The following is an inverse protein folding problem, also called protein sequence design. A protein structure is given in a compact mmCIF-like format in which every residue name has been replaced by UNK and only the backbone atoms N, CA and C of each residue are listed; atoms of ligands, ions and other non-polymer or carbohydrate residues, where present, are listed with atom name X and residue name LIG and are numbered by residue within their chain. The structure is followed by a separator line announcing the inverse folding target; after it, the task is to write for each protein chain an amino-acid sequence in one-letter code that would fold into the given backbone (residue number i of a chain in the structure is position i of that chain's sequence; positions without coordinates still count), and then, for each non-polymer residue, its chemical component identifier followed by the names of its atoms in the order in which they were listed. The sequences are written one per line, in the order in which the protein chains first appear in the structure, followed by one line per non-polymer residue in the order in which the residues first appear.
data_IF_405890965480
#
_entry.id   IF_405890965480
#
_cell.length_a   1.000
_cell.length_b   1.000
_cell.length_c   1.000
_cell.angle_alpha   90.00
_cell.angle_beta   90.00
_cell.angle_gamma   90.00
#
_symmetry.space_group_name_H-M   'P 1'
#
loop_
_entity.id
_entity.type
_entity.pdbx_description
1 polymer ?
#
# COMPACT_ATOMS: atom_id res chain seq x y z
N UNK A 1 -63.09 -62.30 -24.15
CA UNK A 1 -62.99 -60.94 -24.79
C UNK A 1 -62.63 -60.45 -23.44
N UNK A 2 -62.45 -59.15 -23.67
CA UNK A 2 -62.26 -58.00 -22.96
C UNK A 2 -61.15 -58.16 -22.28
N UNK A 3 -59.89 -57.32 -22.53
CA UNK A 3 -59.46 -55.91 -21.69
C UNK A 3 -59.70 -55.64 -20.65
N UNK A 4 -58.44 -55.11 -19.94
CA UNK A 4 -57.98 -53.71 -20.32
C UNK A 4 -56.49 -53.19 -19.68
N UNK A 5 -55.38 -52.94 -20.09
CA UNK A 5 -54.23 -52.62 -19.62
C UNK A 5 -53.74 -51.48 -18.60
N UNK A 6 -52.32 -51.49 -17.86
CA UNK A 6 -52.20 -50.15 -17.82
C UNK A 6 -51.77 -49.92 -17.09
N UNK A 7 -50.58 -49.72 -15.56
CA UNK A 7 -49.89 -48.17 -15.26
C UNK A 7 -49.02 -48.51 -14.12
N UNK A 8 -47.80 -47.93 -14.60
CA UNK A 8 -47.09 -47.76 -13.92
C UNK A 8 -47.48 -46.87 -12.48
N UNK A 9 -46.74 -46.98 -11.65
CA UNK A 9 -46.73 -46.01 -10.45
C UNK A 9 -45.66 -45.85 -9.75
N UNK A 10 -45.12 -44.99 -10.38
CA UNK A 10 -43.67 -43.69 -9.40
C UNK A 10 -44.54 -43.68 -8.06
N UNK A 11 -43.43 -43.68 -6.94
CA UNK A 11 -44.11 -42.81 -5.53
C UNK A 11 -43.41 -41.79 -5.46
N UNK A 12 -44.46 -40.75 -5.51
CA UNK A 12 -44.19 -39.32 -5.11
C UNK A 12 -44.69 -38.67 -4.15
N UNK A 13 -44.13 -38.74 -2.54
CA UNK A 13 -43.66 -38.48 -1.74
C UNK A 13 -44.69 -37.05 -1.50
N UNK A 14 -45.68 -36.35 -1.15
CA UNK A 14 -45.87 -35.33 -0.83
C UNK A 14 -46.13 -35.23 0.94
N UNK A 15 -45.20 -34.16 1.00
CA UNK A 15 -45.24 -33.69 2.41
C UNK A 15 -46.08 -32.11 2.65
N UNK A 16 -47.30 -32.62 3.43
CA UNK A 16 -47.96 -31.42 4.11
C UNK A 16 -47.55 -30.90 5.25
N UNK A 17 -47.41 -29.57 4.74
CA UNK A 17 -46.69 -28.63 6.02
C UNK A 17 -48.09 -27.90 6.50
N UNK A 18 -48.64 -28.69 7.78
CA UNK A 18 -49.07 -27.98 8.80
C UNK A 18 -49.11 -26.41 9.38
N UNK A 19 -49.39 -25.25 9.18
CA UNK A 19 -49.07 -24.24 10.07
C UNK A 19 -49.54 -24.26 11.46
N UNK A 20 -49.27 -24.54 12.81
CA UNK A 20 -50.35 -24.32 13.54
C UNK A 20 -50.06 -22.42 13.84
N UNK A 21 -50.87 -22.15 14.27
CA UNK A 21 -50.97 -20.20 14.30
C UNK A 21 -51.06 -20.54 16.21
N UNK A 22 -50.26 -19.57 17.13
CA UNK A 22 -50.00 -19.77 18.11
C UNK A 22 -50.65 -17.98 19.09
N UNK A 23 -51.74 -18.36 20.06
CA UNK A 23 -52.17 -17.33 20.04
C UNK A 23 -51.47 -16.51 20.98
N UNK A 24 -52.11 -15.14 21.11
CA UNK A 24 -51.34 -13.68 21.43
C UNK A 24 -51.76 -14.19 23.08
N UNK A 25 -50.27 -13.23 23.42
CA UNK A 25 -50.29 -13.07 25.05
C UNK A 25 -49.33 -11.67 25.23
N UNK A 26 -49.63 -10.16 25.71
CA UNK A 26 -49.31 -9.43 26.43
C UNK A 26 -47.98 -9.06 25.21
N UNK A 27 -47.96 -7.92 24.56
CA UNK A 27 -46.86 -7.49 23.77
C UNK A 27 -46.64 -6.28 24.85
N UNK A 28 -45.57 -6.81 25.53
CA UNK A 28 -44.32 -5.10 26.26
C UNK A 28 -43.20 -4.97 25.35
N UNK A 29 -43.19 -3.72 24.97
CA UNK A 29 -41.93 -3.48 23.94
C UNK A 29 -40.72 -4.25 24.22
N UNK A 30 -40.28 -4.71 23.06
CA UNK A 30 -39.22 -5.38 23.19
C UNK A 30 -37.76 -4.66 22.77
N UNK A 31 -36.85 -4.26 24.05
CA UNK A 31 -36.02 -3.45 23.82
C UNK A 31 -34.51 -4.28 23.53
N UNK A 32 -33.92 -4.21 22.51
CA UNK A 32 -32.99 -5.52 22.19
C UNK A 32 -31.74 -4.58 23.03
N UNK A 33 -31.22 -5.64 23.68
CA UNK A 33 -30.58 -5.50 24.37
C UNK A 33 -28.77 -5.46 23.59
N UNK A 34 -28.99 -5.33 22.34
CA UNK A 34 -28.14 -5.20 21.85
C UNK A 34 -26.78 -3.46 21.46
N UNK A 35 -28.16 -2.65 21.39
CA UNK A 35 -27.68 -1.51 21.40
C UNK A 35 -27.00 -1.04 22.47
N UNK A 36 -26.74 -1.47 23.47
CA UNK A 36 -26.20 -1.15 25.15
C UNK A 36 -24.44 -1.14 24.81
N UNK A 37 -24.17 -2.29 24.71
CA UNK A 37 -22.66 -2.93 24.43
C UNK A 37 -22.02 -1.94 23.03
N UNK A 38 -22.94 -1.69 22.14
CA UNK A 38 -22.45 -1.31 21.32
C UNK A 38 -22.03 0.55 21.34
N UNK A 39 -22.94 0.96 22.03
CA UNK A 39 -22.57 2.61 22.57
C UNK A 39 -21.50 2.75 23.74
N UNK A 40 -21.39 1.43 24.47
CA UNK A 40 -19.68 1.96 24.84
C UNK A 40 -18.84 1.26 24.22
N UNK A 41 -18.85 0.41 23.09
CA UNK A 41 -17.80 0.40 22.35
C UNK A 41 -17.09 1.27 21.36
N UNK A 42 -18.19 2.18 21.43
CA UNK A 42 -18.04 3.50 20.44
C UNK A 42 -17.17 5.03 21.22
N UNK A 43 -17.74 4.74 22.41
CA UNK A 43 -17.34 5.10 23.65
C UNK A 43 -15.57 4.60 24.00
N UNK A 44 -15.45 3.51 23.91
CA UNK A 44 -14.13 2.96 24.52
C UNK A 44 -13.21 3.53 22.81
N UNK A 45 -13.48 3.12 21.82
CA UNK A 45 -13.11 3.33 20.69
C UNK A 45 -12.22 4.86 20.38
N UNK A 46 -13.50 5.72 20.81
CA UNK A 46 -12.88 7.12 20.52
C UNK A 46 -12.41 7.40 21.95
N UNK A 47 -11.89 7.03 23.10
CA UNK A 47 -11.42 7.72 24.40
C UNK A 47 -10.20 6.80 24.13
N UNK A 48 -9.49 5.69 24.16
CA UNK A 48 -8.89 5.07 24.00
C UNK A 48 -7.31 4.84 22.44
N UNK A 49 -7.88 5.35 21.79
CA UNK A 49 -6.83 5.42 20.31
C UNK A 49 -6.58 6.87 19.68
N UNK A 50 -7.86 7.55 19.28
CA UNK A 50 -7.46 8.43 19.23
C UNK A 50 -6.49 9.87 19.89
N UNK A 51 -6.50 10.11 21.32
CA UNK A 51 -5.99 10.48 22.01
C UNK A 51 -4.40 10.59 21.89
N UNK A 52 -3.67 9.54 21.98
CA UNK A 52 -2.51 8.66 22.31
C UNK A 52 -1.77 9.20 21.10
N UNK A 53 -1.85 9.48 19.87
CA UNK A 53 -1.09 9.46 18.42
C UNK A 53 -1.49 10.86 18.00
N UNK A 54 -2.69 11.32 18.03
CA UNK A 54 -2.90 13.19 17.69
C UNK A 54 -2.66 14.01 18.91
N UNK A 55 -2.94 13.44 20.31
CA UNK A 55 -2.53 14.66 21.14
C UNK A 55 -1.35 14.65 21.64
N UNK A 56 -0.14 13.89 21.24
CA UNK A 56 1.21 14.11 21.16
C UNK A 56 1.71 15.20 20.18
N UNK A 57 1.39 15.04 19.27
CA UNK A 57 1.65 15.84 17.78
C UNK A 57 1.59 17.01 17.91
N UNK A 58 -0.18 17.63 18.57
CA UNK A 58 -0.67 18.45 18.43
C UNK A 58 -0.28 19.48 19.64
N UNK A 59 0.63 18.93 20.52
CA UNK A 59 0.60 19.51 21.80
C UNK A 59 2.82 19.88 21.09
N UNK A 60 3.56 19.07 20.49
CA UNK A 60 4.67 19.18 20.42
C UNK A 60 4.78 20.28 18.98
N UNK A 61 3.70 20.20 18.40
CA UNK A 61 4.05 21.47 17.31
C UNK A 61 3.41 22.69 17.76
N UNK A 62 2.66 22.85 18.98
CA UNK A 62 1.86 24.07 18.99
C UNK A 62 3.30 24.47 20.28
N UNK A 63 4.02 23.87 21.36
CA UNK A 63 5.03 24.00 21.55
C UNK A 63 6.19 24.72 20.98
N UNK A 64 6.36 23.89 19.81
CA UNK A 64 7.42 24.58 18.89
C UNK A 64 6.72 25.94 17.91
N UNK A 65 6.20 25.49 18.21
CA UNK A 65 5.71 26.96 17.77
C UNK A 65 4.70 27.96 18.40
N UNK A 66 5.21 28.09 19.68
CA UNK A 66 5.00 29.34 20.76
C UNK A 66 6.62 29.65 20.78
N UNK A 67 7.41 28.65 20.98
CA UNK A 67 8.84 28.44 20.99
C UNK A 67 9.35 29.60 19.80
N UNK A 68 9.14 29.80 18.30
CA UNK A 68 9.48 30.01 17.62
C UNK A 68 8.51 31.25 17.42
N UNK A 69 7.49 32.05 18.07
CA UNK A 69 7.18 33.36 18.01
C UNK A 69 7.45 33.89 19.26
N UNK A 70 7.98 33.16 20.42
CA UNK A 70 8.51 33.94 21.37
C UNK A 70 10.25 34.45 20.85
N UNK A 71 10.74 33.39 19.95
CA UNK A 71 12.62 34.26 19.40
C UNK A 71 11.85 34.75 17.83
N UNK A 72 10.91 35.07 17.55
CA UNK A 72 10.65 36.17 16.49
C UNK A 72 10.81 35.36 15.41
N UNK A 73 10.78 34.48 15.25
CA UNK A 73 10.80 33.44 13.82
C UNK A 73 9.43 33.15 13.55
N UNK A 74 8.41 34.11 13.60
CA UNK A 74 7.11 33.25 13.15
C UNK A 74 6.81 33.31 11.26
N UNK A 75 8.82 33.40 10.65
CA UNK A 75 8.46 33.58 9.20
C UNK A 75 8.93 31.84 8.88
N UNK A 76 9.25 30.96 10.64
CA UNK A 76 9.27 29.48 10.26
C UNK A 76 7.99 28.73 11.10
N UNK A 77 7.53 27.77 10.12
CA UNK A 77 6.72 26.59 10.59
C UNK A 77 7.07 25.54 10.84
N UNK A 78 6.95 24.94 11.79
CA UNK A 78 7.20 23.56 12.25
C UNK A 78 6.37 22.64 11.83
N UNK A 79 6.82 21.32 11.28
CA UNK A 79 6.38 20.16 10.58
C UNK A 79 7.37 18.79 11.81
N UNK A 80 5.47 18.15 12.45
CA UNK A 80 5.99 17.31 13.57
C UNK A 80 5.61 15.73 12.64
N UNK A 81 6.68 14.81 12.24
CA UNK A 81 6.42 13.38 12.13
C UNK A 81 6.91 12.84 13.17
N UNK A 82 6.36 11.79 13.86
CA UNK A 82 7.06 11.16 15.08
C UNK A 82 7.76 11.95 15.48
N UNK A 83 9.06 11.77 15.71
CA UNK A 83 10.21 12.17 16.38
C UNK A 83 10.87 13.12 16.12
N UNK A 84 10.35 13.58 14.91
CA UNK A 84 11.47 14.35 14.11
C UNK A 84 10.54 16.16 14.19
N UNK A 85 11.12 16.96 13.62
CA UNK A 85 10.64 18.08 13.86
C UNK A 85 11.11 19.09 12.62
N UNK A 86 10.54 19.48 11.86
CA UNK A 86 11.26 20.20 10.37
C UNK A 86 10.95 21.33 10.64
N UNK A 87 12.10 22.25 10.27
CA UNK A 87 11.39 23.79 9.94
C UNK A 87 11.68 24.05 8.64
N UNK A 88 10.22 25.01 8.13
CA UNK A 88 10.30 25.67 6.73
C UNK A 88 10.18 26.62 6.85
N UNK A 89 10.76 27.51 6.08
CA UNK A 89 10.76 28.86 6.12
C UNK A 89 11.94 29.70 5.32
N UNK A 90 11.71 30.91 5.13
CA UNK A 90 12.79 31.81 4.45
C UNK A 90 13.49 32.79 6.09
N UNK A 91 14.19 32.02 6.55
CA UNK A 91 15.30 33.23 7.39
C UNK A 91 15.18 34.50 6.81
N UNK A 92 15.31 35.67 7.48
CA UNK A 92 15.90 37.07 6.95
C UNK A 92 17.13 36.98 7.07
N UNK A 93 17.72 36.22 7.96
CA UNK A 93 19.67 35.86 8.37
C UNK A 93 19.58 34.32 8.60
N UNK A 94 20.59 34.05 8.17
CA UNK A 94 21.34 33.00 8.25
C UNK A 94 21.94 32.49 9.77
N UNK A 95 21.66 33.90 10.79
CA UNK A 95 21.89 33.95 12.24
C UNK A 95 20.51 33.69 13.04
N UNK A 96 19.19 34.26 12.62
CA UNK A 96 18.04 34.14 12.54
C UNK A 96 17.45 32.31 12.56
N UNK A 97 17.89 31.83 11.36
CA UNK A 97 17.89 30.81 11.41
C UNK A 97 18.24 29.59 12.55
N UNK A 98 19.35 30.14 12.60
CA UNK A 98 20.35 29.50 13.79
C UNK A 98 19.04 29.71 15.20
N UNK A 99 19.20 31.01 15.28
CA UNK A 99 17.99 30.97 16.12
C UNK A 99 16.65 30.45 16.31
N UNK A 100 16.78 30.33 15.23
CA UNK A 100 15.04 29.34 15.33
C UNK A 100 15.57 27.75 15.44
N UNK A 101 16.08 27.27 15.10
CA UNK A 101 16.92 26.34 15.35
C UNK A 101 16.99 25.69 17.11
N UNK A 102 17.70 26.78 17.47
CA UNK A 102 17.96 26.56 18.89
C UNK A 102 16.72 26.46 20.12
N UNK A 103 16.02 28.01 19.37
CA UNK A 103 14.62 27.65 20.22
C UNK A 103 13.86 26.24 20.35
N UNK A 104 13.32 25.90 18.94
CA UNK A 104 12.62 24.87 18.87
C UNK A 104 13.60 23.47 20.15
N UNK A 105 14.87 23.40 19.49
CA UNK A 105 15.71 22.56 20.38
C UNK A 105 15.71 22.39 21.90
N UNK A 106 15.53 23.55 22.22
CA UNK A 106 15.46 24.10 23.62
C UNK A 106 13.95 24.06 24.46
N UNK A 107 13.16 23.71 23.81
CA UNK A 107 11.40 23.90 24.07
C UNK A 107 11.18 22.74 24.80
N UNK A 108 10.73 22.90 26.14
CA UNK A 108 10.33 21.64 26.78
C UNK A 108 9.04 21.68 27.27
N UNK A 109 8.10 20.26 27.02
CA UNK A 109 6.83 20.37 27.01
C UNK A 109 6.58 19.76 28.32
N UNK A 110 5.25 19.77 28.70
CA UNK A 110 4.96 19.39 30.22
C UNK A 110 4.18 18.03 29.77
N UNK A 111 4.88 16.99 30.31
CA UNK A 111 4.15 15.49 30.42
C UNK A 111 3.38 14.86 31.62
N UNK A 112 2.68 14.12 31.69
CA UNK A 112 1.97 13.16 32.54
C UNK A 112 3.40 12.49 33.26
N UNK A 113 4.49 12.30 33.35
CA UNK A 113 5.78 12.29 33.65
C UNK A 113 6.87 13.03 33.61
N UNK A 114 6.27 14.60 33.42
CA UNK A 114 7.05 15.68 33.77
C UNK A 114 7.86 16.43 32.78
N UNK A 115 8.60 17.34 32.60
CA UNK A 115 8.63 18.27 31.94
C UNK A 115 10.24 17.54 30.76
N UNK A 116 9.71 17.03 29.83
CA UNK A 116 10.70 16.26 29.06
C UNK A 116 11.06 17.04 28.31
N UNK A 117 12.28 17.46 27.37
CA UNK A 117 12.91 17.81 26.40
C UNK A 117 12.13 16.86 25.26
N UNK A 118 11.85 17.20 23.75
CA UNK A 118 12.06 16.25 22.86
C UNK A 118 13.75 16.03 22.13
N UNK A 119 13.99 14.44 22.60
CA UNK A 119 14.79 13.50 22.16
C UNK A 119 14.76 14.02 20.47
N UNK A 120 14.77 14.79 19.73
CA UNK A 120 14.12 15.29 18.53
C UNK A 120 15.81 15.80 17.61
N UNK A 121 15.82 15.27 16.53
CA UNK A 121 17.11 15.32 15.40
C UNK A 121 16.20 16.50 14.71
N UNK A 122 16.69 17.82 14.92
CA UNK A 122 16.50 19.04 14.12
C UNK A 122 16.81 19.25 13.00
N UNK A 123 15.61 19.20 11.69
CA UNK A 123 16.73 19.27 10.34
C UNK A 123 15.93 20.61 9.53
N UNK A 124 16.80 21.56 9.04
CA UNK A 124 16.54 22.71 8.83
C UNK A 124 16.31 22.08 7.20
N UNK A 125 15.67 23.19 6.45
CA UNK A 125 15.54 23.33 4.69
C UNK A 125 15.05 24.81 4.68
N UNK A 126 16.20 25.56 4.84
CA UNK A 126 15.59 26.97 4.91
C UNK A 126 16.55 27.49 3.73
N UNK A 127 16.23 28.59 2.49
CA UNK A 127 16.48 28.81 1.61
C UNK A 127 17.31 29.84 1.66
N UNK A 128 18.73 29.39 1.70
CA UNK A 128 19.72 30.78 2.06
C UNK A 128 19.78 31.81 0.69
N UNK A 129 19.68 32.91 1.04
CA UNK A 129 20.41 33.88 0.21
C UNK A 129 21.55 34.30 0.74
N UNK A 130 22.72 34.34 -0.48
CA UNK A 130 24.06 34.97 0.32
C UNK A 130 23.82 36.33 0.02
N UNK A 131 24.34 37.57 1.15
CA UNK A 131 24.63 39.23 1.27
C UNK A 131 25.80 38.90 -0.04
N UNK A 132 24.75 39.57 -1.17
CA UNK A 132 26.36 40.65 -1.81
C UNK A 132 26.26 41.74 -1.22
N UNK A 133 27.69 42.05 -1.48
CA UNK A 133 28.64 43.38 -1.47
C UNK A 133 27.74 44.36 -2.08
N UNK A 134 27.47 45.71 -1.16
CA UNK A 134 26.82 46.57 -2.25
C UNK A 134 28.11 47.67 -2.31
N UNK A 135 28.71 47.53 -4.44
CA UNK A 135 29.87 47.87 -4.78
C UNK A 135 29.17 48.85 -6.02
N UNK A 136 28.79 50.33 -5.68
CA UNK A 136 28.27 51.39 -6.80
C UNK A 136 28.96 51.14 -7.83
N UNK A 137 28.14 51.40 -8.85
CA UNK A 137 28.51 51.80 -10.33
C UNK A 137 27.34 51.67 -10.67
N UNK A 138 26.86 52.63 -11.50
CA UNK A 138 26.68 53.38 -12.69
C UNK A 138 25.50 52.52 -13.68
N UNK A 139 24.68 52.91 -14.12
CA UNK A 139 23.71 52.15 -15.38
C UNK A 139 24.67 51.84 -16.63
N UNK A 140 25.28 50.95 -16.56
CA UNK A 140 25.52 50.60 -18.43
C UNK A 140 24.26 48.99 -18.56
N UNK A 141 23.62 49.71 -19.75
CA UNK A 141 22.85 48.32 -20.41
C UNK A 141 23.52 47.63 -20.70
N UNK A 142 23.46 46.20 -20.28
CA UNK A 142 23.44 44.45 -20.86
C UNK A 142 22.08 44.01 -20.46
N UNK A 143 21.49 43.14 -21.21
CA UNK A 143 20.09 42.36 -21.36
C UNK A 143 19.83 41.41 -19.95
N UNK A 144 18.57 41.65 -19.46
CA UNK A 144 18.28 40.97 -18.73
C UNK A 144 18.68 39.51 -18.95
N UNK A 145 19.67 38.52 -18.57
CA UNK A 145 19.85 37.33 -18.32
C UNK A 145 18.15 36.60 -18.14
N UNK A 146 17.34 36.22 -18.78
CA UNK A 146 16.56 35.73 -18.32
C UNK A 146 17.09 34.15 -17.85
N UNK A 147 16.62 34.15 -16.10
CA UNK A 147 16.58 32.83 -15.86
C UNK A 147 15.43 31.77 -16.12
N UNK A 148 15.99 31.00 -17.31
CA UNK A 148 15.13 30.04 -17.95
C UNK A 148 14.49 28.58 -16.34
N UNK A 149 13.33 28.80 -16.60
CA UNK A 149 12.92 28.41 -15.00
C UNK A 149 13.77 26.93 -15.43
N UNK A 150 14.24 26.02 -14.00
CA UNK A 150 14.68 25.14 -14.19
C UNK A 150 13.24 23.99 -14.74
N UNK A 151 13.40 22.85 -15.59
CA UNK A 151 12.74 21.88 -15.88
C UNK A 151 12.39 20.99 -15.04
N UNK A 152 11.16 21.17 -14.93
CA UNK A 152 10.42 20.50 -13.62
C UNK A 152 9.47 18.99 -14.80
N UNK A 153 9.50 17.80 -13.97
CA UNK A 153 9.07 16.59 -14.36
C UNK A 153 7.87 16.26 -13.43
N UNK A 154 6.85 16.49 -14.24
CA UNK A 154 5.07 16.09 -13.29
C UNK A 154 5.57 14.97 -12.72
N UNK A 155 4.83 14.57 -12.02
CA UNK A 155 4.27 12.77 -11.33
C UNK A 155 2.89 12.08 -12.10
N UNK A 156 3.01 11.33 -12.82
CA UNK A 156 1.29 10.89 -12.68
C UNK A 156 1.65 9.28 -12.44
N UNK A 157 0.52 8.40 -12.38
CA UNK A 157 0.30 6.88 -12.87
C UNK A 157 -0.98 7.11 -13.44
N UNK A 158 -0.72 5.37 -14.09
CA UNK A 158 -1.95 5.39 -15.28
C UNK A 158 -1.92 3.78 -14.79
N UNK A 159 -3.12 3.25 -14.13
CA UNK A 159 -3.88 2.04 -13.65
C UNK A 159 -5.28 1.17 -14.70
N UNK A 160 -4.69 0.14 -14.83
CA UNK A 160 -5.83 -0.93 -15.85
C UNK A 160 -6.03 -1.68 -14.69
N UNK A 161 -7.22 -1.79 -14.20
CA UNK A 161 -8.18 -2.66 -13.60
C UNK A 161 -9.76 -2.74 -14.10
N UNK A 162 -9.88 -4.18 -13.64
CA UNK A 162 -11.25 -4.21 -14.48
C UNK A 162 -12.04 -3.57 -15.74
N UNK A 163 -10.95 -3.37 -17.05
CA UNK A 163 -11.18 -3.34 -18.06
C UNK A 163 -11.49 -1.41 -18.01
N UNK A 164 -11.10 -0.63 -16.71
CA UNK A 164 -10.62 0.64 -16.89
C UNK A 164 -9.44 1.42 -17.25
N UNK A 165 -9.20 1.93 -17.93
CA UNK A 165 -7.83 2.30 -17.82
C UNK A 165 -7.82 3.62 -17.34
N UNK A 166 -7.74 3.85 -15.87
CA UNK A 166 -7.94 5.13 -15.48
C UNK A 166 -5.78 5.88 -15.22
N UNK A 167 -6.20 7.63 -15.71
CA UNK A 167 -5.24 8.25 -16.03
C UNK A 167 -4.93 9.53 -15.09
N UNK A 168 -4.23 9.20 -14.42
CA UNK A 168 -4.38 10.48 -12.94
C UNK A 168 -2.63 10.87 -12.61
N UNK A 169 -2.78 12.09 -12.28
CA UNK A 169 -1.37 12.91 -12.09
C UNK A 169 -1.33 14.11 -13.04
N UNK A 170 -0.22 14.61 -12.63
CA UNK A 170 -0.24 15.83 -13.66
C UNK A 170 0.94 16.13 -15.08
N UNK A 171 0.76 16.70 -15.71
CA UNK A 171 1.42 16.60 -17.24
C UNK A 171 1.53 18.26 -17.39
N UNK A 172 3.00 18.25 -17.84
CA UNK A 172 3.29 19.45 -18.33
C UNK A 172 2.32 20.91 -18.65
N UNK A 173 1.68 20.21 -19.78
CA UNK A 173 0.90 21.23 -20.20
C UNK A 173 -0.02 20.81 -21.76
N UNK A 174 -1.47 21.14 -21.86
CA UNK A 174 -2.46 20.70 -23.12
C UNK A 174 -1.99 19.57 -23.82
N UNK A 175 -0.72 19.99 -24.78
CA UNK A 175 -0.62 19.42 -25.75
C UNK A 175 0.07 17.82 -25.43
N UNK A 176 1.07 17.56 -24.16
CA UNK A 176 1.51 16.51 -23.68
C UNK A 176 0.21 15.59 -23.19
N UNK A 177 -1.02 16.30 -22.58
CA UNK A 177 -1.65 15.86 -22.44
C UNK A 177 -3.09 15.03 -23.16
N UNK A 178 -2.95 15.99 -24.37
CA UNK A 178 -3.77 15.61 -25.38
C UNK A 178 -3.20 14.52 -26.12
N UNK A 179 -1.76 14.50 -26.54
CA UNK A 179 -1.18 12.79 -26.65
C UNK A 179 -1.33 12.20 -26.02
N UNK A 180 -1.21 12.03 -24.80
CA UNK A 180 -1.67 10.78 -23.57
C UNK A 180 -2.98 10.19 -23.76
N UNK A 181 -4.02 11.42 -23.73
CA UNK A 181 -5.32 10.98 -23.82
C UNK A 181 -5.50 10.38 -25.10
N UNK A 182 -5.24 10.87 -26.32
CA UNK A 182 -5.48 10.47 -27.64
C UNK A 182 -4.74 8.92 -27.74
N UNK A 183 -3.46 8.55 -27.34
CA UNK A 183 -2.70 7.36 -27.26
C UNK A 183 -3.68 6.19 -26.15
N UNK A 184 -4.31 7.02 -25.23
CA UNK A 184 -5.31 5.95 -24.27
C UNK A 184 -6.32 5.52 -25.03
N UNK A 185 -6.94 6.85 -25.50
CA UNK A 185 -8.24 6.33 -26.57
C UNK A 185 -8.18 4.97 -27.43
N UNK A 186 -7.14 5.53 -28.08
CA UNK A 186 -6.34 4.25 -29.42
C UNK A 186 -6.13 3.12 -28.85
N UNK A 187 -6.29 2.75 -27.55
CA UNK A 187 -5.81 1.60 -27.07
C UNK A 187 -7.06 1.25 -26.56
N UNK A 188 -8.20 1.28 -26.49
CA UNK A 188 -9.61 0.49 -25.91
C UNK A 188 -9.60 -0.54 -27.26
N UNK A 189 -9.57 -1.98 -26.58
CA UNK A 189 -9.54 -3.04 -27.46
C UNK A 189 -9.93 -4.36 -25.88
N UNK A 190 -12.13 -4.37 -25.92
CA UNK A 190 -12.01 -5.05 -25.28
C UNK A 190 -12.54 -6.84 -25.79
N UNK A 191 -12.33 -7.66 -24.52
CA UNK A 191 -13.06 -6.82 -22.82
C UNK A 191 -11.60 -6.48 -22.39
N UNK A 192 -10.19 -6.16 -22.55
CA UNK A 192 -9.09 -6.27 -21.91
C UNK A 192 -9.19 -4.80 -21.32
N UNK A 193 -9.44 -3.90 -22.41
CA UNK A 193 -9.57 -1.94 -21.77
C UNK A 193 -11.21 -1.63 -22.61
N UNK A 194 -11.89 -1.69 -21.68
CA UNK A 194 -13.50 -1.03 -22.04
C UNK A 194 -13.45 0.58 -22.06
N UNK A 195 -13.12 1.10 -21.21
CA UNK A 195 -12.80 2.15 -20.80
C UNK A 195 -12.45 3.18 -20.40
N UNK A 196 -12.20 4.68 -20.80
CA UNK A 196 -10.62 5.58 -19.80
C UNK A 196 -11.44 6.46 -19.26
N UNK A 197 -10.86 6.65 -17.47
CA UNK A 197 -11.36 7.40 -16.45
C UNK A 197 -9.91 8.67 -16.39
N UNK A 198 -10.55 9.70 -17.15
CA UNK A 198 -9.41 10.62 -17.08
C UNK A 198 -9.20 11.54 -16.01
N UNK A 199 -8.02 11.62 -15.23
CA UNK A 199 -8.12 12.32 -13.76
C UNK A 199 -6.64 13.18 -13.92
N UNK A 200 -6.65 13.38 -15.45
CA UNK A 200 -5.03 14.00 -15.35
C UNK A 200 -5.39 15.84 -15.48
N UNK A 201 -4.18 16.35 -14.67
CA UNK A 201 -4.57 17.75 -14.01
C UNK A 201 -3.22 18.19 -15.18
N UNK A 202 -2.78 19.81 -15.49
CA UNK A 202 -2.17 20.38 -15.95
C UNK A 202 -1.95 21.50 -15.15
N UNK A 203 -0.55 20.70 -14.94
CA UNK A 203 0.92 21.79 -14.06
C UNK A 203 1.49 23.14 -14.50
N UNK A 204 1.18 23.47 -16.28
CA UNK A 204 1.55 24.21 -16.61
C UNK A 204 2.96 24.87 -16.39
N UNK A 205 4.23 23.92 -16.60
CA UNK A 205 5.18 23.78 -16.20
C UNK A 205 6.51 23.84 -17.50
N UNK A 206 7.18 23.81 -17.57
CA UNK A 206 8.31 23.34 -18.90
C UNK A 206 8.58 22.34 -18.39
N UNK A 207 8.53 21.03 -18.83
CA UNK A 207 8.89 19.61 -19.01
C UNK A 207 10.10 19.90 -19.15
N UNK A 208 11.14 19.05 -19.07
CA UNK A 208 12.46 18.33 -19.60
C UNK A 208 12.00 17.96 -20.95
N UNK A 209 13.16 17.70 -22.11
CA UNK A 209 13.24 16.98 -23.35
C UNK A 209 12.81 16.26 -23.08
N UNK A 210 11.85 15.65 -24.57
CA UNK A 210 11.33 13.60 -24.21
C UNK A 210 10.62 13.33 -23.12
N UNK A 211 10.02 14.10 -22.18
CA UNK A 211 9.02 13.69 -21.60
C UNK A 211 8.06 12.99 -22.03
N UNK A 212 7.52 13.93 -22.50
CA UNK A 212 6.15 13.54 -23.32
C UNK A 212 5.99 11.74 -23.94
N UNK A 213 7.42 11.43 -24.75
CA UNK A 213 7.81 10.18 -25.57
C UNK A 213 7.55 9.19 -23.70
N UNK A 214 7.75 9.66 -22.23
CA UNK A 214 7.98 8.73 -21.43
C UNK A 214 6.62 8.83 -20.96
N UNK A 215 5.99 9.70 -20.71
CA UNK A 215 4.35 9.54 -20.61
C UNK A 215 3.08 8.41 -21.54
N UNK A 216 3.98 8.74 -22.85
CA UNK A 216 3.42 7.73 -23.96
C UNK A 216 3.66 6.50 -23.71
N UNK A 217 5.35 6.09 -22.99
CA UNK A 217 5.50 5.10 -22.99
C UNK A 217 4.60 4.49 -21.90
N UNK A 218 3.92 5.05 -20.82
CA UNK A 218 3.04 4.53 -19.87
C UNK A 218 1.79 4.01 -20.91
N UNK A 219 1.51 4.69 -21.21
CA UNK A 219 -0.02 4.31 -21.76
C UNK A 219 0.47 2.99 -23.04
N UNK A 220 1.57 2.98 -23.70
CA UNK A 220 1.70 2.16 -24.76
C UNK A 220 2.10 0.74 -23.92
N UNK A 221 2.77 0.33 -23.12
CA UNK A 221 3.26 -0.68 -21.80
C UNK A 221 1.66 -0.71 -20.96
N UNK A 222 0.88 -0.11 -20.41
CA UNK A 222 0.24 -0.61 -19.55
C UNK A 222 -1.36 -1.06 -20.09
N UNK A 223 -1.38 -0.77 -22.01
CA UNK A 223 -2.29 -0.97 -22.70
C UNK A 223 -2.25 -2.65 -22.89
N UNK A 224 -0.93 -2.97 -22.86
CA UNK A 224 -0.49 -4.54 -23.22
C UNK A 224 -0.67 -5.52 -22.00
N UNK A 225 -1.12 -4.58 -20.94
CA UNK A 225 -1.79 -5.80 -19.40
C UNK A 225 -3.32 -6.11 -19.35
N UNK A 226 -3.28 -7.33 -18.68
CA UNK A 226 -4.87 -7.30 -17.88
C UNK A 226 -5.11 -6.78 -16.91
N UNK A 227 -3.81 -6.53 -16.28
CA UNK A 227 -4.11 -5.72 -15.22
C UNK A 227 -3.06 -5.14 -14.43
N UNK A 228 -2.99 -3.97 -13.75
CA UNK A 228 -1.75 -3.48 -13.16
C UNK A 228 -1.62 -1.46 -13.16
N UNK A 229 0.09 -1.52 -13.22
CA UNK A 229 -0.02 -0.01 -13.46
C UNK A 229 1.37 0.85 -14.45
N UNK A 230 1.50 1.78 -14.65
CA UNK A 230 2.67 2.66 -15.11
C UNK A 230 2.61 3.78 -14.15
N UNK A 231 4.11 4.18 -13.51
CA UNK A 231 3.94 5.20 -12.85
C UNK A 231 5.22 5.83 -13.29
N UNK A 232 5.15 7.13 -13.10
CA UNK A 232 6.57 7.97 -13.56
C UNK A 232 6.62 9.30 -11.92
N UNK A 233 7.23 8.85 -11.18
CA UNK A 233 7.68 9.74 -10.14
C UNK A 233 8.92 9.78 -9.70
N UNK A 234 9.31 10.89 -9.34
CA UNK A 234 10.78 10.91 -8.80
C UNK A 234 11.52 10.73 -10.00
N UNK A 235 11.14 11.09 -11.27
CA UNK A 235 12.10 11.03 -12.62
C UNK A 235 12.57 9.52 -13.31
N UNK A 236 11.77 8.29 -11.89
CA UNK A 236 11.72 7.53 -12.20
C UNK A 236 10.26 6.36 -12.87
N UNK A 237 10.43 5.74 -14.26
CA UNK A 237 9.38 4.81 -15.09
C UNK A 237 9.04 3.62 -14.14
N UNK A 238 8.46 3.31 -13.60
CA UNK A 238 8.07 2.02 -12.84
C UNK A 238 6.63 1.01 -13.61
N UNK A 239 6.74 0.31 -13.66
CA UNK A 239 5.63 -0.85 -14.32
C UNK A 239 5.00 -2.46 -13.17
N UNK A 240 4.22 -2.38 -13.12
CA UNK A 240 3.75 -3.57 -12.63
C UNK A 240 2.63 -4.24 -13.68
N UNK A 241 2.99 -5.52 -13.85
CA UNK A 241 2.17 -5.83 -15.45
C UNK A 241 1.55 -7.04 -15.15
N UNK A 242 0.44 -7.10 -15.02
CA UNK A 242 -0.15 -9.24 -14.97
C UNK A 242 -0.56 -9.13 -16.73
N UNK A 243 -0.33 -10.33 -17.48
CA UNK A 243 -0.43 -10.45 -18.38
C UNK A 243 -0.33 -11.96 -18.64
N UNK A 244 -0.92 -12.33 -19.91
CA UNK A 244 -0.68 -14.00 -20.45
C UNK A 244 0.47 -14.32 -20.66
N UNK A 245 1.05 -15.49 -20.34
CA UNK A 245 2.55 -15.62 -20.76
C UNK A 245 2.93 -15.29 -22.84
N UNK A 246 1.98 -15.68 -23.29
CA UNK A 246 2.28 -14.97 -24.47
C UNK A 246 2.29 -13.96 -24.84
N UNK A 247 2.22 -12.73 -24.50
CA UNK A 247 2.62 -11.14 -24.54
C UNK A 247 3.60 -10.96 -24.23
N UNK A 248 4.28 -11.59 -22.92
CA UNK A 248 5.14 -11.33 -21.90
C UNK A 248 6.57 -11.04 -22.81
N UNK A 249 7.32 -11.26 -23.64
CA UNK A 249 8.43 -10.86 -24.92
C UNK A 249 7.94 -9.61 -25.63
N UNK A 250 7.13 -9.50 -25.93
CA UNK A 250 6.87 -8.38 -26.51
C UNK A 250 6.51 -7.31 -25.66
N UNK A 251 5.71 -7.40 -24.34
CA UNK A 251 6.20 -6.35 -23.15
C UNK A 251 7.30 -6.07 -22.73
N UNK A 252 8.10 -7.13 -22.67
CA UNK A 252 9.38 -7.28 -21.93
C UNK A 252 10.53 -6.34 -22.99
N UNK A 253 10.63 -6.37 -24.17
CA UNK A 253 11.33 -5.64 -24.70
C UNK A 253 10.97 -4.02 -25.09
N UNK A 254 9.67 -3.71 -24.93
CA UNK A 254 9.47 -2.35 -25.29
C UNK A 254 9.39 -1.69 -23.01
N UNK A 255 9.54 -2.58 -22.32
CA UNK A 255 8.88 -2.54 -20.66
C UNK A 255 10.39 -1.66 -20.28
N UNK A 256 11.77 -2.44 -20.87
CA UNK A 256 12.70 -2.46 -20.79
C UNK A 256 13.76 -2.01 -22.03
N UNK A 257 13.41 -1.56 -22.85
CA UNK A 257 14.38 -0.41 -23.40
C UNK A 257 14.58 0.76 -22.71
N UNK A 258 15.81 1.33 -23.00
CA UNK A 258 16.19 2.96 -22.33
C UNK A 258 15.01 3.46 -22.41
N UNK A 259 14.88 4.63 -21.26
CA UNK A 259 14.26 5.41 -21.91
C UNK A 259 15.01 6.83 -22.07
N UNK A 260 14.62 7.47 -23.13
CA UNK A 260 15.01 8.80 -23.34
C UNK A 260 14.76 10.02 -22.31
N UNK A 261 14.22 9.89 -21.24
CA UNK A 261 14.23 10.64 -20.24
C UNK A 261 13.91 9.97 -19.40
N UNK A 262 14.67 10.20 -17.61
CA UNK A 262 14.00 9.58 -16.83
C UNK A 262 15.13 8.24 -16.37
N UNK A 263 15.05 7.87 -15.36
CA UNK A 263 15.78 6.24 -15.08
C UNK A 263 14.11 4.75 -14.95
N UNK A 264 14.83 3.96 -15.12
CA UNK A 264 13.57 2.68 -15.23
C UNK A 264 13.45 2.25 -13.51
N UNK A 265 12.51 2.90 -12.94
CA UNK A 265 12.37 1.73 -11.87
C UNK A 265 11.96 0.83 -11.63
N UNK A 266 10.84 0.15 -10.70
CA UNK A 266 10.59 -1.40 -10.63
C UNK A 266 9.91 -2.06 -11.68
N UNK A 267 10.65 -2.93 -12.42
CA UNK A 267 9.66 -3.31 -13.31
C UNK A 267 9.28 -4.83 -13.50
N UNK A 268 8.12 -5.21 -13.08
CA UNK A 268 7.58 -6.34 -13.14
C UNK A 268 6.72 -6.88 -13.91
N UNK A 269 6.77 -7.82 -14.55
CA UNK A 269 6.00 -8.56 -15.45
C UNK A 269 5.45 -9.75 -15.18
N UNK A 270 4.10 -9.97 -14.34
CA UNK A 270 3.73 -11.34 -13.85
C UNK A 270 3.13 -11.95 -15.51
N UNK A 271 3.42 -13.09 -15.39
CA UNK A 271 2.71 -14.03 -16.55
C UNK A 271 1.66 -14.83 -15.22
N UNK A 272 0.41 -14.88 -15.88
CA UNK A 272 -0.97 -15.29 -15.09
C UNK A 272 -1.09 -16.85 -14.69
N UNK A 273 -0.42 -17.40 -16.07
CA UNK A 273 -0.29 -18.92 -16.30
C UNK A 273 1.09 -19.17 -14.96
N UNK A 274 1.92 -18.44 -14.73
CA UNK A 274 3.38 -19.10 -14.12
C UNK A 274 2.60 -18.60 -12.88
N UNK A 275 2.00 -17.86 -12.24
CA UNK A 275 1.77 -17.28 -11.03
C UNK A 275 0.98 -18.36 -10.08
N UNK A 276 -0.32 -18.52 -10.97
CA UNK A 276 -1.43 -19.74 -10.93
C UNK A 276 -0.34 -21.13 -10.62
N UNK A 277 0.46 -21.45 -11.48
CA UNK A 277 1.14 -23.03 -11.24
C UNK A 277 1.90 -22.47 -10.02
N UNK A 278 2.73 -21.46 -9.77
CA UNK A 278 3.38 -21.39 -8.54
C UNK A 278 2.76 -21.28 -7.52
N UNK A 279 1.37 -20.16 -7.41
CA UNK A 279 0.58 -20.18 -6.06
C UNK A 279 -0.05 -22.26 -5.55
N UNK A 280 -0.45 -22.98 -6.84
CA UNK A 280 -0.86 -24.22 -6.42
C UNK A 280 0.13 -25.03 -5.90
N UNK A 281 1.61 -25.22 -6.68
CA UNK A 281 2.63 -25.61 -6.12
C UNK A 281 2.86 -25.27 -4.66
N UNK A 282 3.29 -24.30 -4.20
CA UNK A 282 3.13 -23.95 -2.71
C UNK A 282 2.00 -24.59 -1.76
N UNK A 283 0.56 -23.56 -2.48
CA UNK A 283 -0.25 -24.27 -1.75
C UNK A 283 -0.72 -26.20 -1.42
N UNK A 284 0.02 -26.82 -1.98
CA UNK A 284 -0.61 -28.00 -2.35
C UNK A 284 1.05 -28.58 -1.58
N UNK A 285 2.60 -27.92 -1.52
CA UNK A 285 3.17 -28.50 -0.39
C UNK A 285 2.98 -28.20 1.10
N UNK A 286 2.18 -26.78 1.28
CA UNK A 286 1.82 -26.64 2.70
C UNK A 286 0.60 -27.32 3.13
N UNK A 287 -0.30 -27.53 2.23
CA UNK A 287 -1.53 -28.05 2.53
C UNK A 287 -0.98 -29.95 3.17
N UNK A 288 -0.18 -30.16 2.65
CA UNK A 288 0.66 -31.56 2.93
C UNK A 288 1.21 -31.41 3.84
N UNK A 289 2.21 -30.59 4.45
CA UNK A 289 3.27 -30.37 5.60
C UNK A 289 2.41 -29.55 5.64
N UNK A 290 2.75 -29.29 7.60
CA UNK A 290 3.02 -28.08 7.67
C UNK A 290 4.14 -27.70 8.29
N UNK A 291 4.36 -25.74 8.24
CA UNK A 291 5.40 -25.67 9.12
C UNK A 291 5.07 -25.60 10.68
N UNK A 292 6.08 -25.81 11.51
CA UNK A 292 5.96 -26.57 12.66
C UNK A 292 6.74 -25.39 13.73
N UNK A 293 5.84 -24.87 14.53
CA UNK A 293 6.38 -23.82 15.43
C UNK A 293 6.47 -24.04 16.88
N UNK A 294 7.46 -24.43 17.97
CA UNK A 294 7.03 -23.96 19.16
C UNK A 294 6.09 -23.40 19.53
N UNK A 295 5.22 -24.00 20.80
CA UNK A 295 4.09 -23.45 21.25
C UNK A 295 4.17 -22.23 21.44
N UNK A 296 2.86 -20.82 21.22
CA UNK A 296 3.32 -19.44 21.47
C UNK A 296 4.36 -18.38 20.94
N UNK A 297 5.11 -19.60 20.43
CA UNK A 297 6.06 -18.89 19.57
C UNK A 297 6.42 -18.92 18.46
N UNK A 298 7.68 -18.06 17.37
CA UNK A 298 7.73 -17.95 16.10
C UNK A 298 9.01 -18.80 16.00
N UNK A 299 9.35 -19.63 16.74
CA UNK A 299 10.81 -20.65 16.55
C UNK A 299 10.43 -21.97 15.78
N UNK A 300 10.77 -22.24 14.74
CA UNK A 300 10.60 -23.10 13.75
C UNK A 300 10.72 -24.10 13.81
N UNK A 301 10.73 -25.45 14.24
CA UNK A 301 11.23 -26.91 14.42
C UNK A 301 11.88 -27.11 13.34
N UNK A 302 12.90 -27.97 13.87
CA UNK A 302 14.41 -28.66 13.27
C UNK A 302 13.05 -29.57 12.06
N UNK A 303 12.22 -30.32 12.44
CA UNK A 303 11.01 -30.88 11.92
C UNK A 303 10.79 -30.71 10.76
N UNK A 304 10.78 -28.81 10.37
CA UNK A 304 10.10 -28.42 9.02
C UNK A 304 11.42 -28.12 7.96
N UNK A 305 12.80 -28.67 8.17
CA UNK A 305 13.99 -28.23 7.66
C UNK A 305 13.11 -28.63 6.65
N UNK A 306 13.02 -30.00 6.23
CA UNK A 306 12.61 -30.53 4.50
C UNK A 306 11.97 -29.90 4.04
N UNK A 307 10.53 -29.56 4.38
CA UNK A 307 9.68 -28.42 4.16
C UNK A 307 10.20 -26.82 3.34
N UNK A 308 10.68 -26.76 4.28
CA UNK A 308 11.34 -25.34 3.88
C UNK A 308 12.48 -25.25 2.65
N UNK A 309 13.07 -26.38 2.65
CA UNK A 309 13.95 -26.75 1.57
C UNK A 309 12.85 -26.86 -0.05
N UNK A 310 12.05 -27.48 0.38
CA UNK A 310 10.93 -27.97 -1.01
C UNK A 310 10.05 -26.55 -1.17
N UNK A 311 9.93 -25.58 -0.06
CA UNK A 311 9.55 -24.34 -0.43
C UNK A 311 10.22 -23.26 -0.99
N UNK A 312 11.86 -23.46 -0.62
CA UNK A 312 12.96 -22.75 -1.44
C UNK A 312 13.10 -23.13 -2.87
N UNK A 313 12.83 -24.24 -2.51
CA UNK A 313 13.51 -24.58 -4.40
C UNK A 313 12.06 -24.05 -5.16
N UNK A 314 10.93 -24.48 -4.64
CA UNK A 314 9.46 -23.77 -5.46
C UNK A 314 9.48 -22.02 -5.79
N UNK A 315 9.41 -21.90 -4.70
CA UNK A 315 9.60 -19.97 -4.77
C UNK A 315 10.82 -19.65 -5.38
N UNK A 316 11.91 -20.45 -5.81
CA UNK A 316 13.55 -19.99 -7.15
C UNK A 316 12.32 -19.59 -8.08
N UNK A 317 11.20 -20.34 -8.64
CA UNK A 317 10.57 -20.78 -9.80
C UNK A 317 9.91 -19.85 -9.92
N UNK A 318 9.30 -19.73 -8.88
CA UNK A 318 8.00 -18.49 -8.58
C UNK A 318 8.45 -17.00 -9.67
N UNK A 319 7.57 -16.80 -10.31
CA UNK A 319 7.41 -14.93 -10.88
C UNK A 319 7.42 -14.00 -9.86
N UNK A 320 7.88 -12.62 -9.78
CA UNK A 320 7.80 -11.65 -9.24
C UNK A 320 8.29 -12.08 -7.52
N UNK A 321 7.43 -11.00 -6.82
CA UNK A 321 7.71 -10.65 -5.21
C UNK A 321 6.22 -11.48 -4.52
N UNK A 322 7.18 -12.49 -3.31
CA UNK A 322 6.39 -13.34 -2.93
C UNK A 322 6.10 -12.70 -1.18
N UNK A 323 4.44 -12.61 -1.22
CA UNK A 323 4.06 -12.59 0.33
C UNK A 323 4.07 -13.81 0.93
N UNK A 324 4.91 -13.58 2.54
CA UNK A 324 4.78 -15.04 3.04
C UNK A 324 3.40 -14.86 4.72
N UNK A 325 2.26 -15.00 4.69
CA UNK A 325 0.99 -14.72 5.72
C UNK A 325 0.72 -15.54 6.61
N UNK A 326 0.99 -14.86 7.82
CA UNK A 326 0.90 -15.49 8.85
C UNK A 326 -0.25 -15.56 9.35
N UNK A 327 -0.58 -16.68 9.51
CA UNK A 327 -1.91 -16.56 10.50
C UNK A 327 -2.31 -17.05 11.88
N UNK A 328 -3.44 -16.76 12.17
CA UNK A 328 -3.73 -17.48 13.77
C UNK A 328 -4.87 -18.36 13.82
N UNK A 329 -5.42 -18.78 14.76
CA UNK A 329 -6.54 -18.99 15.33
C UNK A 329 -7.47 -17.80 16.43
N UNK A 330 -8.52 -17.95 16.82
CA UNK A 330 -9.32 -16.47 17.44
C UNK A 330 -8.95 -16.75 18.74
N UNK A 331 -8.17 -17.32 19.56
CA UNK A 331 -7.79 -17.45 20.92
C UNK A 331 -6.89 -16.75 21.23
N UNK A 332 -6.95 -16.30 22.67
CA UNK A 332 -6.08 -14.79 22.82
C UNK A 332 -6.23 -13.60 22.63
N UNK A 333 -5.54 -12.84 22.64
CA UNK A 333 -5.71 -11.07 22.85
C UNK A 333 -5.36 -11.06 20.76
N UNK A 334 -6.23 -10.58 20.15
CA UNK A 334 -5.73 -9.93 18.84
C UNK A 334 -4.70 -9.56 18.41
N UNK A 335 -4.17 -8.39 19.31
CA UNK A 335 -2.93 -7.86 19.28
C UNK A 335 -1.99 -9.06 19.94
N UNK A 336 -1.97 -9.78 20.60
CA UNK A 336 -0.64 -10.41 20.30
C UNK A 336 -0.85 -11.79 19.16
N UNK A 337 -2.09 -12.40 18.49
CA UNK A 337 -2.14 -13.00 17.78
C UNK A 337 -1.73 -12.31 15.91
N UNK A 338 -1.71 -10.59 16.22
CA UNK A 338 -1.40 -10.21 15.33
C UNK A 338 0.23 -10.33 15.32
N UNK A 339 0.85 -9.82 16.20
CA UNK A 339 2.58 -9.87 16.69
C UNK A 339 2.84 -11.32 16.15
N UNK A 340 2.51 -12.37 17.10
CA UNK A 340 2.65 -13.82 16.57
C UNK A 340 2.72 -14.09 15.58
N UNK A 341 1.74 -13.96 14.72
CA UNK A 341 1.31 -13.85 13.12
C UNK A 341 2.58 -13.62 12.44
N UNK A 342 2.89 -11.98 12.48
CA UNK A 342 3.92 -11.51 12.03
C UNK A 342 5.55 -12.13 11.78
N UNK A 343 5.68 -12.20 13.22
CA UNK A 343 6.76 -12.89 13.97
C UNK A 343 7.00 -14.28 13.39
N UNK A 344 6.17 -14.95 13.11
CA UNK A 344 6.42 -16.57 12.40
C UNK A 344 6.33 -15.69 10.62
N UNK A 345 6.04 -15.84 10.40
CA UNK A 345 5.96 -15.14 8.78
C UNK A 345 7.55 -14.76 8.48
N UNK A 346 7.70 -13.42 9.49
CA UNK A 346 9.62 -13.03 9.26
C UNK A 346 10.32 -14.26 9.42
N UNK A 347 9.69 -15.46 10.64
CA UNK A 347 10.57 -16.23 10.81
C UNK A 347 10.73 -17.62 9.29
N UNK A 348 9.69 -17.59 8.81
CA UNK A 348 9.94 -17.81 7.54
C UNK A 348 10.70 -17.42 6.44
N UNK A 349 10.26 -15.82 6.22
CA UNK A 349 10.80 -15.28 5.64
C UNK A 349 12.59 -15.27 5.37
N UNK A 350 13.19 -15.23 6.99
CA UNK A 350 14.32 -15.49 7.32
C UNK A 350 15.61 -16.98 6.63
N UNK A 351 14.18 -18.00 7.37
CA UNK A 351 14.39 -19.38 6.70
C UNK A 351 14.64 -19.68 5.41
N UNK A 352 14.20 -18.90 4.42
CA UNK A 352 14.32 -19.08 2.88
C UNK A 352 15.18 -18.57 2.26
N UNK A 353 15.61 -16.95 3.07
CA UNK A 353 17.01 -16.17 3.08
C UNK A 353 18.00 -16.85 3.11
N UNK A 354 18.24 -18.32 3.87
CA UNK A 354 19.52 -18.26 4.63
C UNK A 354 19.40 -19.73 3.88
N UNK A 355 18.05 -19.69 3.19
CA UNK A 355 18.24 -21.43 1.51
C UNK A 355 18.72 -20.60 0.36
N UNK A 356 19.04 -19.53 0.43
CA UNK A 356 19.53 -18.62 -1.03
C UNK A 356 18.53 -18.28 -1.61
N UNK A 357 16.93 -17.54 -1.22
CA UNK A 357 16.37 -16.81 -1.40
C UNK A 357 16.70 -15.18 -1.48
N UNK A 358 16.66 -14.84 -2.30
CA UNK A 358 16.95 -12.67 -2.36
C UNK A 358 15.72 -12.28 -1.50
N UNK A 359 16.39 -11.81 -0.52
CA UNK A 359 15.46 -10.98 0.14
C UNK A 359 14.41 -9.96 0.12
N UNK A 360 14.71 -9.24 -0.93
CA UNK A 360 14.10 -8.52 -1.96
C UNK A 360 12.43 -9.16 -2.50
N UNK A 361 13.09 -10.01 -2.80
CA UNK A 361 11.55 -10.79 -3.18
C UNK A 361 10.61 -11.40 -1.94
N UNK A 362 11.02 -10.88 -0.95
CA UNK A 362 10.10 -11.79 -0.34
C UNK A 362 9.54 -10.85 1.06
N UNK A 363 8.20 -10.95 1.31
CA UNK A 363 7.51 -9.98 2.21
C UNK A 363 6.62 -10.94 3.39
N UNK A 364 7.07 -10.04 4.39
CA UNK A 364 6.54 -10.92 5.44
C UNK A 364 5.36 -10.06 6.21
N UNK A 365 3.95 -10.53 6.09
CA UNK A 365 3.03 -9.97 7.13
C UNK A 365 2.18 -11.13 7.98
N UNK A 366 1.46 -10.71 8.78
CA UNK A 366 0.79 -10.97 10.06
C UNK A 366 -0.45 -10.61 9.53
N UNK A 367 -1.40 -11.47 9.76
CA UNK A 367 -2.70 -11.10 9.79
C UNK A 367 -3.38 -11.54 10.59
N UNK A 368 -2.87 -12.47 11.62
CA UNK A 368 -3.78 -12.64 13.09
C UNK A 368 -4.85 -13.31 12.64
N UNK A 369 -5.37 -13.28 13.11
CA UNK A 369 -7.23 -14.26 13.49
C UNK A 369 -8.08 -13.49 12.39
N UNK A 370 -7.90 -12.20 11.60
CA UNK A 370 -8.47 -11.67 10.77
C UNK A 370 -8.71 -12.02 9.50
N UNK A 371 -8.52 -13.64 9.24
CA UNK A 371 -8.72 -14.13 7.59
C UNK A 371 -9.00 -15.73 8.57
N UNK A 372 -9.83 -16.31 8.96
CA UNK A 372 -10.09 -17.76 9.18
C UNK A 372 -10.41 -18.26 7.61
N UNK A 373 -10.25 -19.74 7.55
CA UNK A 373 -10.21 -20.10 6.32
C UNK A 373 -11.23 -21.60 6.76
N UNK A 374 -11.29 -21.75 8.34
CA UNK A 374 -12.42 -22.30 8.88
C UNK A 374 -12.89 -22.22 10.66
N UNK A 375 -14.00 -22.70 10.73
CA UNK A 375 -14.16 -22.25 11.72
C UNK A 375 -13.31 -22.32 12.72
N UNK A 376 -13.95 -20.87 13.97
CA UNK A 376 -12.86 -20.99 14.79
C UNK A 376 -13.32 -21.84 16.39
N UNK A 377 -14.94 -22.51 16.66
CA UNK A 377 -15.67 -22.94 17.05
C UNK A 377 -15.56 -24.42 17.91
N UNK A 378 -14.46 -24.73 16.86
CA UNK A 378 -13.74 -26.14 17.57
C UNK A 378 -12.65 -26.22 16.90
N UNK A 379 -11.60 -27.04 17.72
CA UNK A 379 -10.00 -27.38 17.60
C UNK A 379 -9.68 -27.62 16.37
N UNK A 380 -10.35 -28.46 15.09
CA UNK A 380 -10.31 -28.82 13.85
C UNK A 380 -9.84 -27.23 13.30
N UNK A 381 -10.93 -26.61 13.33
CA UNK A 381 -10.84 -25.96 12.68
C UNK A 381 -9.76 -24.66 13.03
N UNK A 382 -9.68 -24.38 14.27
CA UNK A 382 -8.52 -23.77 14.97
C UNK A 382 -7.17 -23.99 14.32
N UNK A 383 -7.34 -25.46 14.45
CA UNK A 383 -6.22 -26.03 13.81
C UNK A 383 -5.89 -25.56 12.34
N UNK A 384 -6.12 -25.51 11.32
CA UNK A 384 -6.35 -25.24 10.43
C UNK A 384 -6.02 -23.42 10.33
N UNK A 385 -6.80 -22.66 10.75
CA UNK A 385 -6.33 -21.41 10.62
C UNK A 385 -4.68 -20.93 11.25
N UNK A 386 -4.25 -21.43 12.06
CA UNK A 386 -2.95 -21.67 12.20
C UNK A 386 -2.18 -22.13 11.00
N UNK A 387 -1.63 -21.35 10.27
CA UNK A 387 -1.11 -21.65 9.13
C UNK A 387 -0.18 -20.24 8.45
N UNK A 388 0.58 -20.79 7.46
CA UNK A 388 1.38 -20.26 6.56
C UNK A 388 0.89 -20.32 5.38
N UNK A 389 0.85 -19.26 4.29
CA UNK A 389 0.38 -19.18 3.14
C UNK A 389 1.55 -18.34 2.04
N UNK A 390 1.74 -18.72 1.30
CA UNK A 390 2.81 -17.80 0.39
C UNK A 390 2.02 -17.93 -0.80
N UNK A 391 1.60 -16.27 -1.17
CA UNK A 391 1.32 -16.01 -2.53
C UNK A 391 2.02 -14.59 -3.32
N UNK A 392 2.07 -14.41 -4.76
CA UNK A 392 2.65 -13.95 -5.49
C UNK A 392 1.55 -12.19 -5.07
N UNK A 393 2.63 -11.57 -5.08
CA UNK A 393 2.57 -9.66 -4.77
C UNK A 393 2.02 -9.60 -6.63
N UNK A 394 0.88 -9.51 -6.32
CA UNK A 394 -0.08 -8.99 -7.53
C UNK A 394 0.04 -7.65 -8.29
N UNK A 395 -0.12 -7.07 -9.05
CA UNK A 395 0.10 -5.84 -9.84
C UNK A 395 -0.77 -5.20 -9.98
N UNK A 396 -2.41 -5.51 -8.62
CA UNK A 396 -3.42 -4.89 -8.04
C UNK A 396 -3.16 -4.83 -6.94
N UNK A 397 -2.34 -5.02 -6.00
CA UNK A 397 -2.25 -4.62 -4.53
C UNK A 397 -1.16 -3.58 -4.26
#
# INVERSE_FOLDING_TARGET
MTSDGGQTSASSSTHTVRRVRRVAAGRRPFVPHGLLPLLGLIGTLLIGIVPFSIGIQNKTERAAQEALAQAGASWAQPDVSGQWVTLRGRPPTAKDGQKALEAVRNSRTQTIFGRLGPETRVIDRFTRTSPSTPATSTPSATPSASISPTPVAPDWIFTLSDGVLRLEGELPDTETRDKVIAAARASIDPPRIVSIDDRLSIANVTAPDFYDETALRGVRTISRCDTGYTRFDSSRFSLSCELSQANVERLETVARAPLTYGELGDIQILPREAVASCERSLSDLLAATRIEFATASALISSNSASLLDQIANAVGSCPGRLRIEGHTDNTGSAALNAELSQNRAEAVRNALVDRGISENRLIAQGFGSSQPIATNSNAAGRARNRRIEIQVVRSSE
#
